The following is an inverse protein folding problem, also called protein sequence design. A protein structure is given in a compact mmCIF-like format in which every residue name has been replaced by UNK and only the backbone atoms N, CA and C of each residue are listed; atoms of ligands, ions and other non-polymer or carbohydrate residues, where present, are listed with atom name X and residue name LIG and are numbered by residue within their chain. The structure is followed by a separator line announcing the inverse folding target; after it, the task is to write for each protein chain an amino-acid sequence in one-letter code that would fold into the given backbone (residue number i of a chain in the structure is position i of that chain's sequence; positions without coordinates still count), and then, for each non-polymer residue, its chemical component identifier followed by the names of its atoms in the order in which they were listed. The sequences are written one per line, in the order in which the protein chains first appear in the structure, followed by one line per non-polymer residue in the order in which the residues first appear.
data_IF_692990576898
#
_entry.id   IF_692990576898
#
_cell.length_a   1.000
_cell.length_b   1.000
_cell.length_c   1.000
_cell.angle_alpha   90.00
_cell.angle_beta   90.00
_cell.angle_gamma   90.00
#
_symmetry.space_group_name_H-M   'P 1'
#
loop_
_entity.id
_entity.type
_entity.pdbx_description
1 polymer ?
#
# COMPACT_ATOMS: atom_id res chain seq x y z
N UNK A 1 30.07 -10.58 -8.89
CA UNK A 1 31.17 -9.54 -8.92
C UNK A 1 30.70 -8.20 -9.00
N UNK A 2 30.50 -7.48 -7.56
CA UNK A 2 29.77 -6.21 -7.69
C UNK A 2 31.19 -5.20 -7.45
N UNK A 3 31.08 -3.68 -7.62
CA UNK A 3 32.06 -2.86 -7.68
C UNK A 3 32.02 -2.25 -6.41
N UNK A 4 32.94 -1.77 -5.73
CA UNK A 4 32.56 -1.68 -4.48
C UNK A 4 32.55 -0.62 -4.34
N UNK A 5 32.50 -0.35 -3.28
CA UNK A 5 31.74 1.23 -3.00
C UNK A 5 33.51 2.64 -3.19
N UNK A 6 34.51 1.84 -2.64
CA UNK A 6 35.79 2.39 -3.09
C UNK A 6 36.34 2.80 -4.52
N UNK A 7 35.41 1.44 -5.04
CA UNK A 7 35.94 1.75 -6.96
C UNK A 7 34.88 2.68 -7.24
N UNK A 8 33.11 2.72 -6.83
CA UNK A 8 32.65 3.66 -7.35
C UNK A 8 32.92 5.48 -6.84
N UNK A 9 33.34 5.37 -5.57
CA UNK A 9 33.74 6.84 -5.14
C UNK A 9 35.04 7.30 -5.90
N UNK A 10 35.98 6.26 -6.74
CA UNK A 10 37.16 6.68 -7.30
C UNK A 10 36.71 7.27 -8.91
N UNK A 11 35.27 6.75 -9.38
CA UNK A 11 35.44 6.79 -10.67
C UNK A 11 34.03 7.54 -10.70
N UNK A 12 33.52 8.58 -10.10
CA UNK A 12 32.43 9.42 -10.26
C UNK A 12 32.76 11.06 -10.75
N UNK A 13 33.99 10.91 -10.11
CA UNK A 13 34.96 12.26 -10.83
C UNK A 13 35.16 12.42 -12.58
N UNK A 14 35.01 10.63 -13.22
CA UNK A 14 35.28 10.68 -14.11
C UNK A 14 34.86 10.00 -15.70
N UNK A 15 33.47 9.35 -14.65
CA UNK A 15 31.78 8.83 -14.96
C UNK A 15 30.73 10.21 -15.46
N UNK A 16 30.75 10.74 -16.64
CA UNK A 16 29.49 11.11 -16.87
C UNK A 16 28.59 10.28 -17.12
N UNK A 17 27.69 10.02 -16.25
CA UNK A 17 25.97 9.69 -16.81
C UNK A 17 25.66 10.15 -17.02
N UNK A 18 25.31 10.25 -18.67
CA UNK A 18 24.29 10.90 -19.75
C UNK A 18 22.84 10.05 -19.39
N UNK A 19 21.96 10.22 -18.38
CA UNK A 19 20.72 10.38 -18.19
C UNK A 19 20.57 9.71 -20.07
N UNK A 20 20.03 8.37 -19.91
CA UNK A 20 19.91 7.70 -21.42
C UNK A 20 18.20 8.55 -21.35
N UNK A 21 18.25 9.92 -22.05
CA UNK A 21 16.92 10.32 -22.50
C UNK A 21 17.12 10.65 -23.48
N UNK A 22 17.66 9.44 -24.29
CA UNK A 22 17.34 9.93 -25.92
C UNK A 22 17.76 8.66 -26.74
N UNK A 23 16.77 8.34 -27.44
CA UNK A 23 16.77 7.87 -29.15
C UNK A 23 16.26 6.06 -28.77
N UNK A 24 14.89 6.13 -28.12
CA UNK A 24 14.59 4.55 -28.69
C UNK A 24 14.07 5.60 -30.07
N UNK A 25 15.05 5.68 -31.48
CA UNK A 25 15.18 5.61 -32.58
C UNK A 25 13.89 4.35 -32.81
N UNK A 26 12.58 5.00 -33.71
CA UNK A 26 11.02 4.23 -34.05
C UNK A 26 11.90 2.68 -34.75
N UNK A 27 11.90 1.43 -34.39
CA UNK A 27 11.42 0.70 -34.39
C UNK A 27 10.71 0.19 -34.25
N UNK A 28 9.51 0.48 -35.32
CA UNK A 28 8.01 -0.01 -35.83
C UNK A 28 8.21 -1.48 -35.27
N UNK A 29 7.94 -1.79 -34.42
CA UNK A 29 7.63 -3.08 -33.75
C UNK A 29 5.67 -3.31 -34.00
N UNK A 30 5.11 -4.39 -34.50
CA UNK A 30 3.70 -4.59 -34.95
C UNK A 30 3.17 -4.41 -33.40
N UNK A 31 2.51 -3.50 -33.29
CA UNK A 31 1.45 -3.00 -32.57
C UNK A 31 0.22 -4.35 -32.40
N UNK A 32 0.42 -5.65 -31.99
CA UNK A 32 -0.66 -6.35 -30.99
C UNK A 32 -0.28 -7.11 -30.19
N UNK A 33 -1.29 -7.01 -29.22
CA UNK A 33 -0.84 -7.73 -28.18
C UNK A 33 -0.36 -7.80 -26.93
N UNK A 34 0.96 -6.33 -27.00
CA UNK A 34 1.17 -6.17 -25.29
C UNK A 34 0.18 -5.08 -24.49
N UNK A 35 -0.14 -5.51 -23.72
CA UNK A 35 -0.91 -5.54 -22.74
C UNK A 35 0.10 -4.32 -22.03
N UNK A 36 -0.39 -2.92 -21.95
CA UNK A 36 0.39 -1.75 -20.87
C UNK A 36 0.37 -1.94 -19.90
N UNK A 37 1.30 -3.42 -19.08
CA UNK A 37 0.85 -2.84 -17.61
C UNK A 37 1.31 -1.33 -17.09
N UNK A 38 0.51 -0.25 -16.62
CA UNK A 38 0.45 0.75 -15.81
C UNK A 38 2.35 0.77 -15.24
N UNK A 39 3.02 1.62 -15.84
CA UNK A 39 4.43 0.94 -14.88
C UNK A 39 3.86 2.76 -13.42
N UNK A 40 3.33 1.99 -12.82
CA UNK A 40 3.11 2.63 -11.24
C UNK A 40 4.62 2.63 -11.06
N UNK A 41 4.62 4.11 -10.55
CA UNK A 41 5.45 4.69 -9.31
C UNK A 41 5.78 4.16 -7.77
N UNK A 42 6.34 3.39 -7.41
CA UNK A 42 6.78 3.45 -6.07
C UNK A 42 6.33 4.49 -5.30
N UNK A 43 5.63 4.13 -4.05
CA UNK A 43 4.70 5.42 -3.20
C UNK A 43 3.78 6.22 -3.93
N UNK A 44 3.07 5.52 -4.75
CA UNK A 44 2.24 6.38 -6.05
C UNK A 44 0.58 6.35 -5.38
N UNK A 45 0.35 5.22 -4.83
CA UNK A 45 -0.74 4.84 -4.37
C UNK A 45 -1.22 5.17 -2.80
N UNK A 46 -2.02 6.16 -2.39
CA UNK A 46 -2.76 6.34 -1.07
C UNK A 46 -3.43 5.14 -0.77
N UNK A 47 -2.86 4.16 0.18
CA UNK A 47 -4.14 3.15 0.78
C UNK A 47 -5.47 3.68 1.69
N UNK A 48 -5.43 4.55 2.22
CA UNK A 48 -6.71 5.28 3.38
C UNK A 48 -7.96 5.93 2.04
N UNK A 49 -7.50 6.43 0.73
CA UNK A 49 -8.30 6.41 0.09
C UNK A 49 -8.41 5.79 -1.38
N UNK A 50 -7.45 5.00 -1.93
CA UNK A 50 -7.51 4.19 -2.81
C UNK A 50 -9.02 3.32 -2.77
N UNK A 51 -9.18 3.08 -4.35
CA UNK A 51 -10.45 1.68 -4.68
C UNK A 51 -9.73 0.65 -4.88
N UNK A 52 -10.64 -0.10 -5.66
CA UNK A 52 -10.20 -1.67 -5.75
C UNK A 52 -9.76 -0.97 -7.71
N UNK A 53 -10.40 -0.10 -8.31
CA UNK A 53 -9.74 0.20 -9.66
C UNK A 53 -8.13 0.19 -9.54
N UNK A 54 -7.75 1.49 -8.61
CA UNK A 54 -6.10 1.26 -8.84
C UNK A 54 -5.12 0.65 -8.09
N UNK A 55 -6.10 -0.37 -7.44
CA UNK A 55 -4.85 -1.61 -6.65
C UNK A 55 -4.94 -2.38 -7.89
N UNK A 56 -6.15 -2.87 -8.58
CA UNK A 56 -5.81 -3.72 -9.67
C UNK A 56 -4.61 -3.38 -11.16
N UNK A 57 -3.90 -2.18 -10.87
CA UNK A 57 -2.90 -1.95 -11.21
C UNK A 57 -1.56 -2.51 -11.09
N UNK A 58 -1.88 -3.00 -9.59
CA UNK A 58 -0.54 -3.36 -8.96
C UNK A 58 -0.44 -4.37 -9.21
N UNK A 59 0.57 -4.92 -9.90
CA UNK A 59 0.93 -6.34 -10.71
C UNK A 59 1.27 -7.48 -9.85
N UNK A 60 0.54 -8.86 -9.64
CA UNK A 60 0.52 -9.57 -8.53
C UNK A 60 -0.04 -9.37 -7.74
N UNK A 61 -0.98 -8.59 -7.13
CA UNK A 61 -1.68 -8.37 -6.29
C UNK A 61 -3.27 -9.49 -6.51
N UNK A 62 -3.15 -10.38 -6.20
CA UNK A 62 -4.97 -11.03 -5.91
C UNK A 62 -6.01 -10.10 -5.46
N UNK A 63 -6.82 -10.33 -6.32
CA UNK A 63 -8.41 -9.66 -6.04
C UNK A 63 -8.54 -9.98 -4.82
N UNK A 64 -8.66 -11.11 -4.15
CA UNK A 64 -9.05 -11.15 -2.66
C UNK A 64 -8.08 -10.65 -2.02
N UNK A 65 -7.23 -10.80 -2.10
CA UNK A 65 -6.14 -9.86 -1.08
C UNK A 65 -6.81 -8.24 -1.39
N UNK A 66 -6.81 -7.64 -2.22
CA UNK A 66 -7.34 -6.35 -2.57
C UNK A 66 -8.65 -5.98 -1.67
N UNK A 67 -9.38 -7.08 -1.77
CA UNK A 67 -11.30 -6.88 -0.66
C UNK A 67 -10.68 -7.00 0.75
N UNK A 68 -9.90 -8.31 0.75
CA UNK A 68 -9.54 -8.22 2.38
C UNK A 68 -8.97 -6.81 3.16
N UNK A 69 -7.87 -6.42 2.11
CA UNK A 69 -7.23 -5.14 2.45
C UNK A 69 -8.34 -3.95 2.37
N UNK A 70 -9.22 -3.90 1.51
CA UNK A 70 -10.45 -2.61 2.15
C UNK A 70 -11.42 -2.77 3.19
N UNK A 71 -11.58 -4.39 3.14
CA UNK A 71 -12.24 -4.21 4.21
C UNK A 71 -11.61 -4.31 5.68
N UNK A 72 -10.67 -4.53 6.12
CA UNK A 72 -9.49 -4.51 7.06
C UNK A 72 -9.59 -3.15 7.33
N UNK A 73 -9.37 -2.28 6.14
CA UNK A 73 -8.99 -0.57 6.50
C UNK A 73 -10.09 -0.24 6.77
N UNK A 74 -11.07 -0.54 6.23
CA UNK A 74 -12.68 0.30 6.91
C UNK A 74 -13.37 -0.38 7.98
N UNK A 75 -13.02 -1.59 8.38
CA UNK A 75 -13.13 -1.89 9.92
C UNK A 75 -11.85 -0.92 10.82
N UNK A 76 -11.25 -1.04 10.82
CA UNK A 76 -9.62 -0.15 10.98
C UNK A 76 -10.06 1.28 11.49
N UNK A 77 -10.96 1.87 10.26
CA UNK A 77 -11.05 3.02 10.04
C UNK A 77 -9.76 3.80 9.44
N UNK A 78 -9.18 3.24 8.78
CA UNK A 78 -8.16 3.79 8.37
C UNK A 78 -6.80 3.13 9.00
N UNK A 79 -5.66 3.28 7.52
CA UNK A 79 -4.02 2.51 8.45
C UNK A 79 -3.26 3.70 9.07
N UNK A 80 -3.24 3.39 9.52
CA UNK A 80 -1.92 4.64 11.03
C UNK A 80 -0.69 4.42 10.24
N UNK A 81 -0.49 3.17 9.79
CA UNK A 81 1.35 2.71 9.80
C UNK A 81 0.58 1.46 8.43
N UNK A 82 2.09 1.89 7.78
CA UNK A 82 2.17 0.94 6.54
C UNK A 82 2.11 -0.84 7.08
N UNK A 83 3.18 -0.97 7.92
CA UNK A 83 2.88 -1.97 8.66
C UNK A 83 1.52 -2.90 8.75
N UNK A 84 0.74 -2.55 9.07
CA UNK A 84 -0.71 -2.89 9.43
C UNK A 84 -1.50 -3.64 8.12
N UNK A 85 -0.96 -3.61 7.09
CA UNK A 85 -0.88 -4.44 5.95
C UNK A 85 -0.96 -5.90 6.25
N UNK A 86 0.33 -6.21 7.24
CA UNK A 86 1.01 -7.54 7.49
C UNK A 86 -0.30 -8.18 8.22
N UNK A 87 -1.45 -7.56 8.98
CA UNK A 87 -2.42 -7.95 9.48
C UNK A 87 -3.68 -8.36 8.84
N UNK A 88 -3.76 -7.96 6.96
CA UNK A 88 -4.64 -8.26 6.60
C UNK A 88 -4.72 -9.71 6.31
N UNK A 89 -5.83 -10.23 6.57
CA UNK A 89 -5.74 -11.61 6.44
C UNK A 89 -5.64 -12.35 5.40
N UNK A 90 -5.36 -13.47 5.05
CA UNK A 90 -4.36 -14.15 3.84
C UNK A 90 -3.75 -13.72 2.67
N UNK A 91 -2.99 -12.40 3.31
CA UNK A 91 -1.53 -11.70 2.52
C UNK A 91 -0.30 -12.77 2.99
N UNK A 92 -0.26 -12.78 1.63
CA UNK A 92 0.92 -13.02 1.48
C UNK A 92 2.54 -12.32 1.87
N UNK A 93 3.67 -12.50 1.84
CA UNK A 93 4.84 -11.50 2.23
C UNK A 93 5.21 -10.94 0.95
N UNK A 94 4.95 -11.46 -0.14
CA UNK A 94 5.29 -10.91 -1.57
C UNK A 94 4.25 -10.04 -2.01
N UNK A 95 2.95 -10.03 -1.40
CA UNK A 95 1.56 -9.10 -1.49
C UNK A 95 1.91 -8.04 -0.92
N UNK A 96 2.52 -8.31 0.68
CA UNK A 96 2.73 -7.32 0.94
C UNK A 96 3.86 -6.48 0.88
N UNK A 97 5.13 -6.61 0.36
CA UNK A 97 6.09 -6.23 0.13
C UNK A 97 5.63 -5.28 -1.21
N UNK A 98 4.49 -5.95 -1.91
CA UNK A 98 4.28 -5.10 -3.46
C UNK A 98 3.02 -3.77 -2.65
N UNK A 99 2.35 -4.31 -1.83
CA UNK A 99 1.44 -3.04 -1.17
C UNK A 99 2.56 -2.17 -0.84
N UNK A 100 3.80 -1.99 0.36
CA UNK A 100 4.52 -1.61 0.86
C UNK A 100 5.60 -0.80 -0.01
N UNK A 101 5.63 -1.18 -1.28
CA UNK A 101 6.54 -0.57 -2.39
C UNK A 101 5.61 0.33 -3.24
N UNK A 102 4.63 0.05 -3.26
CA UNK A 102 3.29 1.13 -4.41
C UNK A 102 2.81 1.97 -3.53
N UNK A 103 1.94 1.10 -2.54
CA UNK A 103 1.38 2.43 -1.00
C UNK A 103 2.34 3.42 -0.71
N UNK A 104 1.31 4.14 0.08
CA UNK A 104 1.68 5.13 1.31
C UNK A 104 0.84 5.18 1.97
N UNK A 105 0.87 5.88 3.48
CA UNK A 105 -0.23 5.93 4.36
C UNK A 105 -0.24 7.49 4.24
N UNK A 106 -1.79 8.31 4.27
CA UNK A 106 -1.92 9.61 4.90
C UNK A 106 -2.62 9.48 6.26
N UNK A 107 -2.40 9.51 7.32
CA UNK A 107 -2.66 9.48 9.16
C UNK A 107 -4.18 10.56 8.71
N UNK A 108 -4.18 11.34 7.61
CA UNK A 108 -5.20 12.80 8.29
C UNK A 108 -6.75 11.76 7.99
N UNK A 109 -6.40 11.41 6.75
CA UNK A 109 -7.77 10.52 6.19
C UNK A 109 -8.39 9.29 7.17
N UNK A 110 -7.73 8.68 8.13
CA UNK A 110 -8.26 8.18 9.16
C UNK A 110 -9.40 8.68 10.18
N UNK A 111 -10.41 7.41 10.06
CA UNK A 111 -11.59 7.82 10.73
C UNK A 111 -11.50 7.72 12.15
N UNK A 112 -11.47 8.62 12.80
CA UNK A 112 -11.74 7.92 14.69
C UNK A 112 -12.98 7.66 15.18
N UNK A 113 -13.05 6.42 15.33
CA UNK A 113 -14.53 6.34 16.44
C UNK A 113 -15.10 7.56 17.69
N UNK A 114 -16.03 8.05 17.15
CA UNK A 114 -16.29 8.70 18.73
C UNK A 114 -17.26 7.94 19.79
N UNK A 115 -16.21 7.55 20.42
CA UNK A 115 -16.65 6.34 21.81
C UNK A 115 -17.88 6.80 22.60
N UNK A 116 -18.16 8.17 23.01
CA UNK A 116 -18.88 8.97 23.50
C UNK A 116 -20.36 8.32 22.51
N UNK A 117 -20.83 7.93 21.38
CA UNK A 117 -21.85 7.59 20.84
C UNK A 117 -21.69 6.38 19.84
N UNK A 118 -20.71 5.60 20.18
CA UNK A 118 -20.47 4.46 19.46
C UNK A 118 -21.50 3.27 19.77
N UNK A 119 -21.65 2.49 19.17
CA UNK A 119 -22.53 1.46 19.94
C UNK A 119 -21.52 0.34 20.31
N UNK A 120 -21.95 -0.92 20.79
CA UNK A 120 -20.90 -1.92 21.21
C UNK A 120 -20.28 -2.76 20.19
N UNK A 121 -21.66 -3.05 18.69
CA UNK A 121 -21.64 -3.38 17.65
C UNK A 121 -20.49 -2.53 16.67
N UNK A 122 -20.41 -1.58 17.16
CA UNK A 122 -19.25 -0.59 16.24
C UNK A 122 -18.21 -0.50 17.45
N UNK A 123 -17.70 -0.48 18.16
CA UNK A 123 -16.76 -0.63 18.96
C UNK A 123 -16.00 -2.10 18.56
N UNK A 124 -17.07 -3.25 18.66
CA UNK A 124 -16.49 -4.81 18.48
C UNK A 124 -16.44 -4.80 17.02
N UNK A 125 -16.61 -4.09 16.29
CA UNK A 125 -16.26 -4.11 14.48
C UNK A 125 -14.86 -3.46 14.06
N UNK A 126 -14.03 -2.94 15.49
CA UNK A 126 -13.02 -2.30 15.18
C UNK A 126 -11.38 -3.69 15.35
N UNK A 127 -10.40 -4.10 14.57
CA UNK A 127 -9.96 -5.36 14.65
C UNK A 127 -9.12 -5.05 16.24
N UNK A 128 -8.77 -4.24 16.79
CA UNK A 128 -8.23 -3.83 18.06
C UNK A 128 -9.15 -4.01 19.39
N UNK A 129 -10.12 -4.30 18.90
CA UNK A 129 -11.11 -3.65 20.30
C UNK A 129 -11.70 -5.33 20.36
N UNK A 130 -12.12 -5.99 21.59
CA UNK A 130 -12.63 -7.24 21.98
C UNK A 130 -13.87 -6.92 22.08
N UNK A 131 -14.92 -7.99 21.94
CA UNK A 131 -16.16 -7.46 22.79
C UNK A 131 -16.41 -6.95 24.34
N UNK A 132 -15.35 -7.76 25.00
CA UNK A 132 -15.52 -7.33 26.26
C UNK A 132 -14.89 -6.24 26.59
N UNK A 133 -13.84 -5.52 25.91
CA UNK A 133 -13.41 -4.20 25.81
C UNK A 133 -14.22 -3.42 25.12
N UNK A 134 -15.07 -3.32 23.93
CA UNK A 134 -16.26 -3.04 23.56
C UNK A 134 -17.31 -2.82 24.93
N UNK A 135 -18.09 -3.47 25.38
CA UNK A 135 -19.11 -3.64 26.38
C UNK A 135 -18.32 -2.65 27.12
N UNK A 136 -17.25 -2.64 28.13
CA UNK A 136 -16.46 -1.76 29.03
C UNK A 136 -16.82 -0.32 28.74
N UNK A 137 -16.05 -0.26 27.66
CA UNK A 137 -15.99 1.26 27.07
C UNK A 137 -17.57 1.96 26.89
N UNK A 138 -18.34 1.41 26.30
CA UNK A 138 -19.64 1.51 26.12
C UNK A 138 -19.97 1.97 27.49
N UNK A 139 -19.99 0.95 28.62
CA UNK A 139 -20.82 1.60 29.94
C UNK A 139 -19.98 2.65 30.78
N UNK A 140 -18.78 2.51 30.68
CA UNK A 140 -17.91 3.81 31.45
C UNK A 140 -18.14 5.32 30.45
N UNK A 141 -18.05 5.39 29.34
CA UNK A 141 -18.82 6.39 28.66
C UNK A 141 -20.00 7.11 28.44
N UNK A 142 -21.39 5.79 28.77
CA UNK A 142 -22.74 6.26 28.44
C UNK A 142 -22.96 6.96 29.95
#
# INVERSE_FOLDING_TARGET
YGVTEKLYSSLVPYIEIKSIAKSVEQTKINADSLQRTPIISPHSIELNSVDTTKLYSIPGLRKGIMRSMLKYRDRLGGFIQIEQIKEVRYISNKECELLMLYGFVDTNAVKKIKVNTATINRLDSHPYITYENAKFIFNFYK
#
